data_IF_708177428624
#
_entry.id   IF_708177428624
#
_cell.length_a   1.000
_cell.length_b   1.000
_cell.length_c   1.000
_cell.angle_alpha   90.00
_cell.angle_beta   90.00
_cell.angle_gamma   90.00
#
_symmetry.space_group_name_H-M   'P 1'
#
loop_
_entity.id
_entity.type
_entity.pdbx_description
1 polymer ?
#
# COMPACT_ATOMS: atom_id res chain seq x y z
N UNK A 1 -40.75 10.55 -48.74
CA UNK A 1 -40.04 10.97 -46.99
C UNK A 1 -39.40 10.20 -46.29
N UNK A 2 -38.47 10.46 -46.48
CA UNK A 2 -37.12 10.11 -45.81
C UNK A 2 -37.38 10.25 -44.00
N UNK A 3 -37.43 9.64 -43.33
CA UNK A 3 -37.11 9.54 -41.69
C UNK A 3 -35.17 9.57 -41.63
N UNK A 4 -34.83 10.36 -40.66
CA UNK A 4 -33.56 10.52 -40.49
C UNK A 4 -33.85 9.87 -39.07
N UNK A 5 -33.57 8.70 -38.79
CA UNK A 5 -33.41 8.74 -36.91
C UNK A 5 -31.71 8.82 -36.40
N UNK A 6 -32.30 10.30 -35.48
CA UNK A 6 -31.37 10.99 -35.12
C UNK A 6 -30.47 9.98 -34.29
N UNK A 7 -29.67 9.23 -34.45
CA UNK A 7 -28.64 8.76 -33.21
C UNK A 7 -28.25 9.48 -32.08
N UNK A 8 -28.68 9.75 -31.34
CA UNK A 8 -28.32 10.17 -29.79
C UNK A 8 -27.21 9.47 -29.56
N UNK A 9 -25.69 9.85 -29.35
CA UNK A 9 -24.66 9.37 -28.83
C UNK A 9 -24.83 9.20 -27.55
N UNK A 10 -25.34 8.80 -26.52
CA UNK A 10 -25.10 9.23 -25.32
C UNK A 10 -23.28 9.01 -25.15
N UNK A 11 -22.69 10.55 -25.21
CA UNK A 11 -21.53 10.29 -24.16
C UNK A 11 -21.41 9.95 -23.15
N UNK A 12 -20.92 9.00 -22.75
CA UNK A 12 -20.39 8.79 -21.42
C UNK A 12 -19.22 9.21 -20.89
N UNK A 13 -19.58 10.50 -20.13
CA UNK A 13 -18.85 11.25 -19.64
C UNK A 13 -17.73 10.73 -18.28
N UNK A 14 -16.71 9.23 -18.84
CA UNK A 14 -16.08 8.95 -17.70
C UNK A 14 -15.78 9.93 -16.40
N UNK A 15 -16.46 9.94 -15.56
CA UNK A 15 -16.29 10.58 -14.37
C UNK A 15 -14.79 10.19 -14.04
N UNK A 16 -14.04 10.80 -14.00
CA UNK A 16 -12.74 10.27 -13.04
C UNK A 16 -12.23 10.68 -11.82
N UNK A 17 -13.64 9.67 -11.13
CA UNK A 17 -13.13 9.40 -9.57
C UNK A 17 -11.84 9.32 -9.26
N UNK A 18 -11.42 9.44 -8.36
CA UNK A 18 -9.93 9.11 -7.67
C UNK A 18 -10.52 7.47 -7.45
N UNK A 19 -10.11 6.90 -7.94
CA UNK A 19 -10.38 5.52 -7.58
C UNK A 19 -9.28 5.18 -6.48
N UNK A 20 -9.46 4.56 -5.21
CA UNK A 20 -8.51 4.03 -4.94
C UNK A 20 -7.48 2.86 -5.01
N UNK A 21 -6.04 2.76 -5.33
CA UNK A 21 -5.44 1.70 -5.89
C UNK A 21 -6.14 0.61 -5.51
N UNK A 22 -6.55 -0.14 -4.37
CA UNK A 22 -6.77 -1.27 -4.27
C UNK A 22 -8.36 -0.88 -3.26
N UNK A 23 -8.97 -1.93 -3.24
CA UNK A 23 -10.29 -1.88 -2.29
C UNK A 23 -10.52 -3.47 -2.10
N UNK A 24 -10.78 -3.31 -0.83
CA UNK A 24 -11.30 -5.07 -0.28
C UNK A 24 -12.28 -4.32 0.69
N UNK A 25 -13.23 -5.55 0.66
CA UNK A 25 -14.04 -5.53 1.40
C UNK A 25 -14.72 -3.96 1.63
N UNK A 26 -14.86 -3.58 3.26
CA UNK A 26 -14.61 -1.65 3.57
C UNK A 26 -13.72 -1.03 3.42
N UNK A 27 -12.55 -1.76 2.88
CA UNK A 27 -10.95 -1.10 2.91
C UNK A 27 -11.01 -0.43 1.82
N UNK A 28 -10.27 0.88 1.89
CA UNK A 28 -10.00 1.57 0.21
C UNK A 28 -8.11 1.63 1.08
N UNK A 29 -7.27 1.04 -0.45
CA UNK A 29 -6.04 1.20 -0.16
C UNK A 29 -5.42 2.36 -0.88
N UNK A 30 -4.34 3.42 -0.58
CA UNK A 30 -4.16 4.41 -1.38
C UNK A 30 -2.69 4.23 -1.16
N UNK A 31 -1.71 5.64 -2.17
CA UNK A 31 -0.72 5.68 -1.70
C UNK A 31 0.24 4.81 -1.81
N UNK A 32 0.27 3.59 -2.37
CA UNK A 32 1.00 2.23 -2.32
C UNK A 32 2.59 2.48 -2.92
N UNK A 33 3.72 2.53 -2.09
CA UNK A 33 4.75 2.65 -2.65
C UNK A 33 5.92 1.89 -2.02
N UNK A 34 6.62 1.27 -2.79
CA UNK A 34 8.10 0.97 -1.90
C UNK A 34 9.35 1.87 -2.28
N UNK A 35 10.26 1.53 -1.37
CA UNK A 35 11.42 2.23 -1.42
C UNK A 35 12.30 1.18 -2.37
N UNK A 36 13.39 1.84 -3.44
CA UNK A 36 14.28 1.14 -4.25
C UNK A 36 15.39 0.58 -3.29
N UNK A 37 15.98 -0.29 -3.35
CA UNK A 37 16.98 -1.01 -3.02
C UNK A 37 17.56 -2.23 -3.71
N UNK A 38 19.30 -2.81 -3.19
CA UNK A 38 19.65 -3.72 -3.58
C UNK A 38 19.66 -5.27 -3.27
N UNK A 39 20.00 -6.06 -4.07
CA UNK A 39 19.72 -7.46 -3.56
C UNK A 39 20.92 -7.72 -2.12
N UNK A 40 20.39 -8.63 -1.27
CA UNK A 40 20.95 -8.65 0.03
C UNK A 40 19.87 -7.37 0.95
N UNK A 41 19.79 -6.34 0.78
CA UNK A 41 19.62 -5.00 1.53
C UNK A 41 18.31 -4.97 2.36
N UNK A 42 17.56 -4.43 2.95
CA UNK A 42 16.33 -4.52 3.56
C UNK A 42 15.79 -2.82 3.05
N UNK A 43 14.23 -2.78 2.48
CA UNK A 43 13.57 -2.07 1.90
C UNK A 43 12.17 -2.21 2.65
N UNK A 44 11.31 -1.04 2.21
CA UNK A 44 9.92 -1.17 2.97
C UNK A 44 8.90 -0.44 2.01
N UNK A 45 7.77 -1.11 2.22
CA UNK A 45 6.65 -0.23 1.69
C UNK A 45 5.77 0.39 2.69
N UNK A 46 5.22 1.35 1.88
CA UNK A 46 3.88 2.04 2.42
C UNK A 46 2.55 2.50 1.99
N UNK A 47 1.65 2.55 2.56
CA UNK A 47 0.66 2.73 2.28
C UNK A 47 -0.88 3.66 3.27
N UNK A 48 -1.54 3.97 2.45
CA UNK A 48 -2.54 4.41 3.82
C UNK A 48 -4.24 3.75 3.58
N UNK A 49 -4.69 3.12 4.73
CA UNK A 49 -5.95 2.28 4.53
C UNK A 49 -7.12 3.49 4.87
N UNK A 50 -8.22 2.80 4.18
CA UNK A 50 -9.05 4.20 5.10
C UNK A 50 -10.56 3.03 5.24
N UNK A 51 -10.94 3.19 6.33
CA UNK A 51 -11.90 2.06 6.73
C UNK A 51 -13.58 2.81 6.68
N UNK A 52 -14.29 2.12 5.92
CA UNK A 52 -15.92 2.82 6.28
C UNK A 52 -16.29 1.68 6.90
N UNK A 53 -15.99 0.62 7.81
CA UNK A 53 -17.00 -0.36 8.46
C UNK A 53 -16.43 -0.53 9.86
N UNK A 54 -16.34 -1.91 10.38
CA UNK A 54 -15.94 -1.93 11.62
C UNK A 54 -14.16 -2.26 11.29
N UNK A 55 -13.98 -2.38 12.68
CA UNK A 55 -12.29 -2.10 12.76
C UNK A 55 -11.91 -3.57 12.31
N UNK A 56 -10.77 -3.58 12.00
CA UNK A 56 -9.79 -4.55 11.53
C UNK A 56 -8.25 -4.57 11.59
N UNK A 57 -7.41 -5.09 10.94
CA UNK A 57 -6.46 -4.93 11.29
C UNK A 57 -5.64 -5.61 10.15
N UNK A 58 -4.44 -5.31 10.21
CA UNK A 58 -3.58 -6.33 8.87
C UNK A 58 -2.53 -7.23 9.62
N UNK A 59 -2.68 -8.67 9.62
CA UNK A 59 -2.11 -9.67 10.30
C UNK A 59 -0.71 -10.18 9.37
N UNK A 60 -0.99 -9.78 8.43
CA UNK A 60 0.45 -10.65 7.59
C UNK A 60 0.64 -9.91 6.40
N UNK A 61 1.67 -9.86 5.54
CA UNK A 61 1.81 -9.62 4.38
C UNK A 61 3.43 -10.54 3.76
N UNK A 62 3.39 -10.46 2.72
CA UNK A 62 4.44 -11.32 1.55
C UNK A 62 4.97 -10.39 0.37
N UNK A 63 6.08 -10.68 -0.06
CA UNK A 63 6.42 -10.45 -1.60
C UNK A 63 7.40 -11.42 -1.90
N UNK A 64 7.61 -11.41 -2.85
CA UNK A 64 8.34 -12.45 -3.76
C UNK A 64 9.33 -11.78 -3.34
N UNK A 65 10.14 -10.46 -3.71
CA UNK A 65 11.08 -9.62 -3.76
C UNK A 65 12.06 -10.02 -2.58
N UNK A 66 11.56 -10.38 -1.59
CA UNK A 66 12.24 -10.40 -0.60
C UNK A 66 12.24 -12.20 0.22
N UNK A 67 13.42 -11.92 0.77
CA UNK A 67 13.10 -13.79 1.91
C UNK A 67 12.13 -13.51 2.95
N UNK A 68 11.82 -12.51 3.41
CA UNK A 68 10.95 -12.20 4.57
C UNK A 68 10.32 -11.00 4.48
N UNK A 69 8.77 -11.02 5.13
CA UNK A 69 8.09 -10.04 4.68
C UNK A 69 7.67 -9.48 5.93
N UNK A 70 7.70 -9.08 6.74
CA UNK A 70 7.27 -8.47 8.26
C UNK A 70 6.24 -6.91 8.67
N UNK A 71 5.49 -7.47 9.61
CA UNK A 71 4.95 -5.83 10.06
C UNK A 71 5.67 -5.45 11.00
N UNK A 72 5.94 -4.29 10.35
CA UNK A 72 7.21 -3.33 11.70
C UNK A 72 6.43 -1.70 11.80
N UNK A 73 6.89 -1.58 13.72
CA UNK A 73 6.47 -0.02 13.67
C UNK A 73 8.00 0.24 14.00
N UNK A 74 8.20 1.68 14.26
CA UNK A 74 9.05 2.50 14.87
C UNK A 74 8.96 3.18 16.13
N UNK A 75 9.42 3.23 17.70
CA UNK A 75 9.56 3.71 18.59
C UNK A 75 10.99 4.43 19.05
N UNK A 76 10.74 5.58 19.95
CA UNK A 76 12.19 5.81 20.33
C UNK A 76 12.71 5.46 21.43
N UNK A 77 13.27 5.40 21.76
CA UNK A 77 14.57 4.20 22.73
C UNK A 77 15.78 4.88 23.08
N UNK A 78 15.80 5.25 24.32
CA UNK A 78 17.25 6.09 24.75
C UNK A 78 17.71 7.27 23.53
N UNK A 79 16.27 8.06 22.67
CA UNK A 79 16.77 9.04 22.30
C UNK A 79 16.92 8.23 20.29
N UNK A 80 17.13 7.16 20.32
CA UNK A 80 17.06 6.82 19.08
C UNK A 80 15.64 5.52 18.74
N UNK A 81 15.80 6.46 17.47
CA UNK A 81 14.23 5.11 16.70
C UNK A 81 14.80 4.35 16.24
N UNK A 82 14.12 3.06 16.93
CA UNK A 82 14.49 1.52 16.77
C UNK A 82 12.97 0.82 16.13
N UNK A 83 13.04 0.18 15.18
CA UNK A 83 12.31 -0.51 14.31
C UNK A 83 12.02 -2.17 14.79
N UNK A 84 10.81 -2.46 15.10
CA UNK A 84 10.68 -3.32 16.09
C UNK A 84 9.58 -4.38 15.13
N UNK A 85 9.31 -5.64 15.23
CA UNK A 85 8.53 -6.10 14.46
C UNK A 85 7.16 -6.68 15.07
N UNK A 86 5.91 -5.75 14.84
CA UNK A 86 4.36 -6.43 15.80
C UNK A 86 3.44 -7.51 14.86
N UNK A 87 2.66 -8.16 15.65
CA UNK A 87 2.02 -9.10 15.53
C UNK A 87 1.12 -8.64 14.44
N UNK A 88 0.38 -7.27 14.42
CA UNK A 88 -0.56 -6.78 13.80
C UNK A 88 -0.55 -5.22 13.95
N UNK A 89 -1.22 -4.77 12.74
CA UNK A 89 -1.61 -3.14 12.68
C UNK A 89 -3.13 -2.88 12.94
N UNK A 90 -3.47 -2.43 13.39
CA UNK A 90 -4.89 -1.77 13.95
C UNK A 90 -5.72 -1.18 13.02
N UNK A 91 -6.42 -1.33 12.45
CA UNK A 91 -7.57 -0.12 11.50
C UNK A 91 -8.65 -0.18 12.36
N UNK A 92 -8.75 1.22 12.86
CA UNK A 92 -10.01 1.67 13.54
C UNK A 92 -10.87 1.51 12.97
N UNK A 93 -12.46 1.21 13.40
CA UNK A 93 -13.59 1.18 12.80
C UNK A 93 -13.96 2.75 12.34
N UNK A 94 -14.44 3.23 10.67
CA UNK A 94 -14.66 4.40 10.06
C UNK A 94 -14.05 5.11 10.63
N UNK A 95 -12.15 4.88 10.21
CA UNK A 95 -10.96 5.33 10.50
C UNK A 95 -9.93 5.10 9.52
N UNK A 96 -8.96 5.55 9.44
CA UNK A 96 -7.81 5.30 9.23
C UNK A 96 -6.54 4.29 9.75
N UNK A 97 -5.65 4.18 9.18
CA UNK A 97 -3.90 3.43 9.58
C UNK A 97 -3.14 3.84 8.14
N UNK A 98 -2.37 4.68 8.53
CA UNK A 98 -1.10 5.05 7.59
C UNK A 98 0.31 4.66 7.75
N UNK A 99 0.15 3.96 7.15
CA UNK A 99 2.25 3.26 7.38
C UNK A 99 3.02 4.52 6.14
N UNK A 100 4.05 5.02 6.50
CA UNK A 100 4.82 6.09 6.33
C UNK A 100 6.28 5.85 7.01
N UNK A 101 7.17 6.29 6.43
CA UNK A 101 8.84 6.38 6.80
C UNK A 101 8.33 6.90 8.65
N UNK A 102 9.08 6.15 9.70
CA UNK A 102 9.49 7.11 10.49
C UNK A 102 7.89 6.00 11.64
N UNK A 103 7.11 5.60 10.93
CA UNK A 103 5.87 4.88 11.72
C UNK A 103 5.68 3.22 11.19
N UNK A 104 4.39 2.96 11.12
CA UNK A 104 4.50 1.47 10.45
C UNK A 104 4.50 1.21 9.18
N UNK A 105 5.44 0.43 8.74
CA UNK A 105 5.61 -0.11 7.29
C UNK A 105 5.80 -1.33 7.44
N UNK A 106 5.72 -2.19 5.84
CA UNK A 106 6.20 -3.41 5.61
C UNK A 106 7.20 -3.72 5.15
N UNK A 107 7.90 -4.29 6.17
CA UNK A 107 9.28 -4.22 6.26
C UNK A 107 9.88 -5.56 4.81
N UNK A 108 10.63 -5.68 4.07
CA UNK A 108 10.91 -6.23 3.12
C UNK A 108 12.49 -6.86 3.29
N UNK A 109 13.10 -7.99 3.90
CA UNK A 109 14.28 -7.97 4.41
C UNK A 109 14.69 -9.08 3.59
N UNK A 110 16.07 -9.65 2.95
CA UNK A 110 17.01 -9.22 2.05
C UNK A 110 16.08 -9.69 0.60
N UNK A 111 16.19 -8.38 -0.16
CA UNK A 111 15.79 -8.60 -1.45
C UNK A 111 16.78 -8.77 -2.22
N UNK A 112 15.80 -10.17 -2.85
CA UNK A 112 16.23 -11.02 -3.99
C UNK A 112 16.98 -10.48 -5.67
N UNK A 113 16.39 -9.30 -5.53
CA UNK A 113 16.45 -8.67 -6.95
C UNK A 113 16.56 -7.00 -6.60
N UNK A 114 16.88 -6.58 -7.50
CA UNK A 114 16.95 -4.95 -7.37
C UNK A 114 15.43 -4.11 -7.09
N UNK A 115 15.19 -3.29 -6.26
CA UNK A 115 14.35 -2.62 -6.75
C UNK A 115 14.10 -1.20 -7.09
N UNK A 116 13.82 -1.32 -8.49
CA UNK A 116 14.59 0.06 -9.38
C UNK A 116 12.60 1.32 -9.50
N UNK A 117 13.41 2.40 -9.04
CA UNK A 117 12.68 3.28 -9.30
C UNK A 117 11.62 3.16 -10.79
N UNK A 118 10.43 3.52 -10.48
CA UNK A 118 9.74 3.34 -11.53
C UNK A 118 8.80 1.73 -12.16
N UNK A 119 9.61 1.20 -11.59
CA UNK A 119 8.88 0.19 -11.35
C UNK A 119 7.78 -0.42 -10.73
N UNK A 120 6.50 -1.58 -10.73
CA UNK A 120 5.66 -2.00 -9.86
C UNK A 120 5.85 -2.84 -9.01
N UNK A 121 5.84 -2.94 -8.04
CA UNK A 121 5.52 -4.32 -7.51
C UNK A 121 4.52 -5.11 -6.37
N UNK A 122 4.29 -5.90 -6.76
CA UNK A 122 3.06 -6.83 -5.97
C UNK A 122 3.42 -7.00 -4.84
N UNK A 123 2.62 -7.26 -4.00
CA UNK A 123 2.78 -7.13 -2.10
C UNK A 123 1.75 -7.45 -1.78
N UNK A 124 1.13 -8.81 -1.57
CA UNK A 124 0.30 -9.66 -1.19
C UNK A 124 -0.33 -9.28 0.98
N UNK A 125 -0.97 -8.08 0.90
CA UNK A 125 -1.54 -8.09 2.83
C UNK A 125 -2.63 -8.68 2.85
N UNK A 126 -2.42 -9.05 4.26
CA UNK A 126 -3.98 -9.87 4.51
C UNK A 126 -4.06 -9.05 5.59
N UNK A 127 -5.94 -8.97 5.53
CA UNK A 127 -6.43 -8.15 6.72
C UNK A 127 -7.43 -9.56 7.41
N UNK A 128 -7.33 -9.33 8.81
CA UNK A 128 -8.26 -10.48 8.90
C UNK A 128 -9.46 -10.51 9.04
N UNK A 129 -10.23 -9.25 8.79
CA UNK A 129 -11.72 -9.88 8.13
C UNK A 129 -12.02 -9.44 6.97
N UNK A 130 -11.53 -8.86 5.86
CA UNK A 130 -11.41 -8.28 4.63
C UNK A 130 -10.70 -9.33 3.84
N UNK A 131 -9.87 -10.01 4.39
CA UNK A 131 -9.41 -11.21 3.71
C UNK A 131 -7.81 -10.76 3.37
N UNK A 132 -7.37 -11.38 2.06
CA UNK A 132 -5.92 -10.94 1.22
C UNK A 132 -6.03 -10.07 -0.12
N UNK A 133 -5.19 -9.21 -0.49
CA UNK A 133 -5.72 -8.66 -1.46
C UNK A 133 -4.08 -8.13 -1.85
N UNK A 134 -3.83 -8.23 -3.27
CA UNK A 134 -2.50 -7.79 -3.58
C UNK A 134 -2.45 -6.57 -3.83
N UNK A 135 -1.53 -5.51 -3.12
CA UNK A 135 -1.28 -4.17 -3.82
C UNK A 135 -0.42 -3.92 -4.91
N UNK A 136 -0.40 -3.09 -5.27
CA UNK A 136 0.74 -2.72 -6.67
C UNK A 136 1.83 -1.73 -6.09
N UNK A 137 2.81 -1.51 -5.48
CA UNK A 137 3.40 -0.90 -5.10
C UNK A 137 4.30 -0.52 -6.10
N UNK A 138 4.36 1.51 -6.34
CA UNK A 138 5.15 1.83 -7.17
C UNK A 138 6.85 1.94 -6.67
N UNK A 139 7.40 1.78 -7.15
CA UNK A 139 8.95 2.06 -6.54
C UNK A 139 9.29 2.94 -6.60
N UNK A 140 9.60 3.52 -5.71
CA UNK A 140 10.68 5.25 -5.47
C UNK A 140 11.81 5.14 -4.94
N UNK A 141 12.66 6.21 -5.27
CA UNK A 141 13.69 6.55 -4.79
C UNK A 141 13.37 6.89 -3.23
N UNK A 142 14.15 7.44 -2.46
CA UNK A 142 14.04 7.57 -1.14
C UNK A 142 13.95 9.44 -0.75
N UNK A 143 15.19 9.77 -2.22
CA UNK A 143 15.47 10.93 -2.57
C UNK A 143 13.96 12.01 -2.51
N UNK A 144 13.27 11.17 -3.29
CA UNK A 144 12.18 11.72 -3.85
C UNK A 144 10.63 12.03 -2.81
N UNK A 145 11.64 12.12 -1.77
CA UNK A 145 10.21 12.37 -0.54
C UNK A 145 10.90 13.00 0.59
N UNK A 146 12.41 13.33 0.11
CA UNK A 146 13.05 14.27 1.64
C UNK A 146 12.36 15.73 0.89
N UNK A 147 11.15 16.26 1.56
CA UNK A 147 10.81 17.33 1.64
C UNK A 147 9.62 17.97 1.78
N UNK A 148 8.65 16.87 1.86
CA UNK A 148 7.38 16.89 2.39
C UNK A 148 7.02 16.18 3.82
#
# INVERSE_FOLDING_TARGET
MRRFTLATVALCAATSLYAADAKVGNLSIDDVWARTGQPGQVSAAYFEVKNKGAADKIVSANCDCAKSTELHNVKMIDGAMKMYQVPAMDIPADGSLTLKPGSYHIMLIGLNRPLVAGETLPIKVKFEKAGEVTLNAKVKDKAAHSGH
#
